data_IF_451189172398
#
_entry.id   IF_451189172398
#
_cell.length_a   1.000
_cell.length_b   1.000
_cell.length_c   1.000
_cell.angle_alpha   90.00
_cell.angle_beta   90.00
_cell.angle_gamma   90.00
#
_symmetry.space_group_name_H-M   'P 1'
#
loop_
_entity.id
_entity.type
_entity.pdbx_description
1 polymer ?
#
# COMPACT_ATOMS: atom_id res chain seq x y z
N UNK A 1 2.07 -34.71 70.16
CA UNK A 1 2.49 -35.50 69.14
C UNK A 1 4.11 -35.19 68.89
N UNK A 2 4.85 -35.80 69.48
CA UNK A 2 5.31 -37.53 69.41
C UNK A 2 4.70 -37.86 68.05
N UNK A 3 5.29 -39.27 68.02
CA UNK A 3 6.79 -39.61 68.29
C UNK A 3 7.52 -40.04 66.89
N UNK A 4 8.79 -40.59 66.88
CA UNK A 4 9.64 -41.39 67.65
C UNK A 4 11.72 -40.49 67.04
N UNK A 5 11.95 -40.73 67.76
CA UNK A 5 13.50 -41.03 67.57
C UNK A 5 14.06 -42.59 67.73
N UNK A 6 15.15 -42.91 67.16
CA UNK A 6 16.05 -43.97 67.02
C UNK A 6 17.42 -43.95 65.91
N UNK A 7 18.42 -44.05 65.89
CA UNK A 7 18.98 -44.70 67.32
C UNK A 7 20.60 -45.42 66.83
N UNK A 8 22.02 -44.87 66.85
CA UNK A 8 22.80 -45.50 66.34
C UNK A 8 23.05 -46.79 65.68
N UNK A 9 24.52 -46.70 65.25
CA UNK A 9 25.87 -47.73 66.00
C UNK A 9 26.86 -46.85 65.23
N UNK A 10 28.44 -47.32 66.04
CA UNK A 10 29.57 -47.03 65.75
C UNK A 10 29.96 -48.24 65.85
N UNK A 11 31.06 -48.60 64.96
CA UNK A 11 32.37 -49.40 65.28
C UNK A 11 33.42 -49.32 64.83
N UNK A 12 34.33 -49.57 65.67
CA UNK A 12 36.26 -48.91 65.67
C UNK A 12 36.61 -50.23 65.19
N UNK A 13 38.03 -49.69 64.71
CA UNK A 13 39.00 -50.47 64.31
C UNK A 13 39.43 -51.82 64.10
N UNK A 14 40.08 -52.15 63.05
CA UNK A 14 41.60 -53.21 62.91
C UNK A 14 42.71 -51.94 61.81
N UNK A 15 44.14 -52.55 62.23
CA UNK A 15 44.88 -52.14 62.12
C UNK A 15 46.05 -53.03 61.98
N UNK A 16 46.46 -53.15 61.07
CA UNK A 16 48.18 -54.30 60.15
C UNK A 16 48.90 -53.07 59.86
N UNK A 17 50.36 -53.10 59.85
CA UNK A 17 51.47 -53.23 59.31
C UNK A 17 51.32 -54.26 58.54
N UNK A 18 52.07 -54.65 57.44
CA UNK A 18 52.76 -53.54 56.36
C UNK A 18 54.14 -54.17 55.92
N UNK A 19 54.42 -53.81 54.47
CA UNK A 19 55.23 -54.38 53.87
C UNK A 19 55.88 -53.93 52.62
N UNK A 20 57.15 -53.41 52.13
CA UNK A 20 57.22 -52.53 51.19
C UNK A 20 57.85 -53.36 49.66
N UNK A 21 57.84 -52.92 48.72
CA UNK A 21 58.32 -53.19 47.26
C UNK A 21 57.41 -52.35 46.91
N UNK A 22 58.51 -52.19 45.04
CA UNK A 22 58.90 -51.24 44.11
C UNK A 22 57.89 -50.66 43.41
N UNK A 23 58.16 -49.20 42.86
CA UNK A 23 57.33 -48.32 41.94
C UNK A 23 57.07 -49.05 40.99
N UNK A 24 56.09 -48.64 40.13
CA UNK A 24 56.67 -47.79 38.56
C UNK A 24 55.64 -46.29 38.36
N UNK A 25 56.29 -45.63 37.67
CA UNK A 25 55.79 -44.26 37.90
C UNK A 25 54.64 -44.03 36.73
N UNK A 26 53.64 -43.08 37.51
CA UNK A 26 52.36 -43.15 36.94
C UNK A 26 52.91 -41.56 35.76
N UNK A 27 52.41 -41.58 34.23
CA UNK A 27 52.70 -41.10 33.37
C UNK A 27 52.58 -39.67 33.87
N UNK A 28 52.87 -38.81 33.29
CA UNK A 28 52.63 -36.79 32.79
C UNK A 28 51.25 -36.73 32.23
N UNK A 29 51.23 -35.66 32.54
CA UNK A 29 49.85 -34.83 31.64
C UNK A 29 49.95 -34.68 29.90
N UNK A 30 49.15 -35.45 28.79
CA UNK A 30 49.87 -35.04 27.66
C UNK A 30 49.67 -33.56 27.42
N UNK A 31 50.80 -33.02 26.93
CA UNK A 31 51.15 -31.76 26.36
C UNK A 31 50.05 -31.42 25.29
N UNK A 32 48.70 -30.72 25.21
CA UNK A 32 48.18 -30.20 24.20
C UNK A 32 48.45 -29.48 23.18
N UNK A 33 48.45 -29.46 22.04
CA UNK A 33 49.51 -28.57 21.42
C UNK A 33 49.10 -27.11 21.02
N UNK A 34 49.67 -26.45 20.45
CA UNK A 34 48.69 -24.78 19.40
C UNK A 34 47.44 -25.77 18.93
N UNK A 35 46.31 -25.23 19.43
CA UNK A 35 45.37 -24.71 18.31
C UNK A 35 45.08 -24.52 17.23
N UNK A 36 45.45 -25.16 16.47
CA UNK A 36 45.20 -24.81 14.81
C UNK A 36 44.06 -24.57 14.33
N UNK A 37 44.27 -23.13 13.69
CA UNK A 37 42.52 -22.80 13.31
C UNK A 37 42.10 -24.10 12.07
N UNK A 38 40.98 -24.39 12.10
CA UNK A 38 41.13 -25.78 10.91
C UNK A 38 40.51 -24.68 9.78
N UNK A 39 41.09 -25.30 8.94
CA UNK A 39 41.40 -25.16 7.46
C UNK A 39 39.43 -25.98 6.76
N UNK A 40 38.41 -25.28 6.33
CA UNK A 40 37.34 -25.73 6.28
C UNK A 40 37.42 -27.31 5.11
N UNK A 41 36.64 -28.17 5.60
CA UNK A 41 37.13 -29.49 4.82
C UNK A 41 37.14 -29.21 3.14
N UNK A 42 37.73 -29.89 2.71
CA UNK A 42 37.53 -29.64 0.37
C UNK A 42 36.40 -30.38 0.39
N UNK A 43 35.18 -30.88 0.86
CA UNK A 43 34.22 -31.42 0.94
C UNK A 43 33.06 -29.82 1.67
N UNK A 44 33.65 -29.39 2.42
CA UNK A 44 32.54 -28.32 2.73
C UNK A 44 32.99 -27.36 1.90
N UNK A 45 34.36 -26.66 1.54
CA UNK A 45 34.75 -25.84 0.19
C UNK A 45 33.49 -26.09 -0.74
N UNK A 46 33.65 -27.39 -1.05
CA UNK A 46 32.78 -28.06 -2.44
C UNK A 46 31.20 -27.85 -2.17
N UNK A 47 30.63 -28.27 -1.18
CA UNK A 47 29.15 -27.86 -1.04
C UNK A 47 29.08 -26.17 -0.85
N UNK A 48 30.03 -25.31 -0.87
CA UNK A 48 29.61 -24.07 -0.30
C UNK A 48 29.88 -23.71 -1.95
N UNK A 49 30.95 -24.03 -2.90
CA UNK A 49 30.64 -23.49 -4.03
C UNK A 49 29.74 -24.20 -4.99
N UNK A 50 29.25 -25.45 -4.30
CA UNK A 50 28.10 -25.80 -5.16
C UNK A 50 26.53 -24.59 -4.74
N UNK A 51 26.78 -24.69 -3.43
CA UNK A 51 25.71 -23.08 -3.36
C UNK A 51 25.60 -22.43 -4.26
N UNK A 52 26.78 -21.38 -4.19
CA UNK A 52 27.26 -20.31 -4.64
C UNK A 52 27.10 -20.41 -6.25
N UNK A 53 27.01 -21.59 -7.45
CA UNK A 53 26.97 -22.27 -8.29
C UNK A 53 25.20 -21.92 -8.47
N UNK A 54 24.54 -22.75 -7.75
CA UNK A 54 23.22 -23.10 -7.82
C UNK A 54 22.33 -21.32 -7.50
N UNK A 55 22.94 -20.77 -6.57
CA UNK A 55 22.40 -19.56 -6.52
C UNK A 55 22.45 -18.08 -7.60
N UNK A 56 23.55 -18.30 -8.38
CA UNK A 56 23.91 -17.88 -9.40
C UNK A 56 23.42 -18.51 -10.96
N UNK A 57 22.88 -19.51 -10.54
CA UNK A 57 21.91 -19.85 -12.06
C UNK A 57 20.54 -19.98 -11.91
N UNK A 58 19.89 -19.69 -11.12
CA UNK A 58 18.84 -19.13 -10.14
C UNK A 58 18.34 -17.65 -10.37
N UNK A 59 19.61 -16.60 -10.18
CA UNK A 59 19.63 -15.60 -10.41
C UNK A 59 19.67 -15.31 -12.23
N UNK A 60 20.52 -15.57 -12.63
CA UNK A 60 20.48 -15.75 -14.36
C UNK A 60 19.39 -16.49 -15.18
N UNK A 61 18.38 -17.56 -14.05
CA UNK A 61 17.15 -17.96 -14.62
C UNK A 61 16.04 -16.46 -14.38
N UNK A 62 16.21 -15.94 -13.46
CA UNK A 62 15.09 -15.02 -12.96
C UNK A 62 15.42 -13.97 -13.72
N UNK A 63 16.45 -13.48 -14.56
CA UNK A 63 17.10 -12.35 -15.04
C UNK A 63 16.53 -12.32 -16.42
N UNK A 64 16.67 -13.69 -17.34
CA UNK A 64 16.05 -14.19 -18.29
C UNK A 64 14.48 -14.32 -18.87
N UNK A 65 13.84 -14.51 -17.05
CA UNK A 65 12.72 -14.56 -17.31
C UNK A 65 11.52 -13.18 -17.17
N UNK A 66 12.57 -12.29 -16.76
CA UNK A 66 12.45 -10.44 -16.59
C UNK A 66 12.43 -10.01 -18.20
N UNK A 67 13.60 -10.37 -19.02
CA UNK A 67 13.93 -9.83 -19.94
C UNK A 67 13.15 -10.29 -20.81
N UNK A 68 12.62 -11.36 -20.83
CA UNK A 68 11.15 -12.49 -22.30
C UNK A 68 9.95 -12.00 -21.48
N UNK A 69 9.77 -10.96 -19.95
CA UNK A 69 8.29 -10.24 -20.17
C UNK A 69 8.24 -8.99 -20.64
N UNK A 70 9.61 -8.36 -20.04
CA UNK A 70 9.77 -7.08 -21.62
C UNK A 70 9.68 -6.87 -22.73
N UNK A 71 10.19 -8.09 -24.00
CA UNK A 71 10.00 -8.32 -24.60
C UNK A 71 8.75 -9.06 -25.22
N UNK A 72 7.62 -9.34 -24.04
CA UNK A 72 6.19 -9.35 -24.21
C UNK A 72 5.34 -8.34 -24.20
N UNK A 73 6.03 -7.37 -23.37
CA UNK A 73 5.34 -5.73 -23.12
C UNK A 73 5.60 -5.07 -24.46
N UNK A 74 6.22 -4.63 -24.70
CA UNK A 74 6.92 -4.62 -26.17
C UNK A 74 6.11 -4.43 -27.01
N UNK A 75 6.23 -6.31 -27.30
CA UNK A 75 5.20 -6.67 -28.21
C UNK A 75 3.98 -6.49 -28.42
N UNK A 76 3.47 -5.96 -27.22
CA UNK A 76 1.97 -6.00 -27.07
C UNK A 76 2.12 -4.38 -27.11
N UNK A 77 2.35 -3.53 -26.62
CA UNK A 77 2.29 -2.07 -26.94
C UNK A 77 2.80 -1.80 -28.20
N UNK A 78 3.35 -2.36 -29.22
CA UNK A 78 3.69 -2.62 -30.45
C UNK A 78 2.48 -2.61 -31.35
N UNK A 79 1.63 -3.57 -31.20
CA UNK A 79 0.41 -3.82 -31.58
C UNK A 79 -0.46 -2.85 -31.42
N UNK A 80 -0.75 -2.52 -30.01
CA UNK A 80 -1.72 -1.82 -29.67
C UNK A 80 -1.74 -0.25 -29.91
N UNK A 81 -0.70 0.08 -30.12
CA UNK A 81 -0.07 1.39 -31.09
C UNK A 81 -0.33 1.39 -32.33
N UNK A 82 -0.15 0.33 -33.35
CA UNK A 82 -0.25 0.41 -34.70
C UNK A 82 -1.79 0.31 -35.12
N UNK A 83 -2.48 -0.53 -34.51
CA UNK A 83 -4.14 -0.82 -34.10
C UNK A 83 -4.86 0.97 -34.14
N UNK A 84 -4.46 1.23 -33.26
CA UNK A 84 -4.77 2.59 -32.65
C UNK A 84 -4.35 3.46 -34.07
N UNK A 85 -3.40 3.47 -34.26
CA UNK A 85 -2.64 4.20 -35.65
C UNK A 85 -3.34 4.09 -36.89
N UNK A 86 -4.37 2.92 -36.99
CA UNK A 86 -4.60 2.42 -38.22
C UNK A 86 -6.35 2.25 -37.88
N UNK A 87 -6.88 2.95 -36.40
CA UNK A 87 -8.15 3.24 -36.78
C UNK A 87 -8.47 4.39 -37.25
N UNK A 88 -7.15 5.65 -36.86
CA UNK A 88 -7.34 6.95 -37.74
C UNK A 88 -7.23 7.38 -39.36
N UNK A 89 -8.22 7.55 -39.98
CA UNK A 89 -8.48 7.38 -41.41
C UNK A 89 -7.42 8.83 -41.85
N UNK A 90 -7.67 9.44 -41.31
CA UNK A 90 -6.63 11.41 -42.13
C UNK A 90 -5.39 10.81 -41.59
N UNK A 91 -4.23 10.83 -42.75
CA UNK A 91 -2.94 11.32 -42.04
C UNK A 91 -2.10 12.39 -41.24
N UNK A 92 -3.13 13.30 -41.45
CA UNK A 92 -1.98 14.35 -40.52
C UNK A 92 -3.11 14.36 -39.08
N UNK A 93 -4.27 14.00 -38.38
CA UNK A 93 -4.27 13.70 -37.44
C UNK A 93 -3.72 11.74 -37.24
N UNK A 94 -3.07 11.31 -37.65
CA UNK A 94 -2.71 9.87 -37.10
C UNK A 94 -1.08 10.50 -37.05
N UNK A 95 -0.16 11.35 -37.94
CA UNK A 95 0.79 11.91 -36.69
C UNK A 95 1.16 13.28 -35.53
N UNK A 96 0.10 13.62 -35.86
CA UNK A 96 -0.46 14.18 -34.39
C UNK A 96 -0.94 13.23 -33.51
N UNK A 97 -1.44 12.14 -33.15
CA UNK A 97 -1.58 11.24 -32.62
C UNK A 97 -0.19 10.35 -32.45
N UNK A 98 0.60 10.06 -32.93
CA UNK A 98 1.51 9.52 -32.88
C UNK A 98 2.51 10.57 -32.18
N UNK A 99 2.72 12.08 -32.63
CA UNK A 99 3.56 12.79 -31.74
C UNK A 99 3.20 12.78 -30.27
N UNK A 100 2.00 13.16 -29.84
CA UNK A 100 1.25 13.09 -28.50
C UNK A 100 2.02 11.49 -27.70
N UNK A 101 1.52 10.28 -28.26
CA UNK A 101 1.91 9.40 -27.93
C UNK A 101 3.34 9.14 -27.61
N UNK A 102 4.18 9.41 -28.64
CA UNK A 102 6.34 9.65 -28.49
C UNK A 102 6.25 10.84 -26.76
N UNK A 103 5.06 11.98 -26.71
CA UNK A 103 5.50 13.05 -26.03
C UNK A 103 5.15 12.35 -24.56
N UNK A 104 3.98 11.32 -24.08
CA UNK A 104 3.62 10.89 -23.27
C UNK A 104 4.32 9.95 -22.90
N UNK A 105 5.24 8.76 -24.09
CA UNK A 105 6.05 8.02 -23.58
C UNK A 105 7.45 8.59 -23.27
N UNK A 106 7.86 9.94 -23.57
CA UNK A 106 8.92 9.88 -22.83
C UNK A 106 9.21 10.78 -21.83
N UNK A 107 7.41 11.60 -21.63
CA UNK A 107 7.39 11.88 -20.09
C UNK A 107 7.53 10.92 -19.05
N UNK A 108 6.48 9.72 -19.63
CA UNK A 108 6.89 8.62 -18.18
C UNK A 108 8.13 7.87 -18.21
N UNK A 109 8.92 7.85 -19.48
CA UNK A 109 10.39 7.45 -18.94
C UNK A 109 11.31 8.07 -18.11
N UNK A 110 10.77 9.75 -18.16
CA UNK A 110 11.82 10.23 -17.05
C UNK A 110 10.98 10.45 -16.24
N UNK A 111 9.42 10.07 -15.85
CA UNK A 111 9.08 9.41 -14.92
C UNK A 111 9.90 8.22 -13.82
N UNK A 112 10.06 7.20 -14.55
CA UNK A 112 10.84 5.97 -14.17
C UNK A 112 11.86 6.00 -14.19
N UNK A 113 12.44 6.96 -14.69
CA UNK A 113 14.61 7.46 -14.59
C UNK A 113 14.46 7.88 -12.90
N UNK A 114 13.68 8.82 -12.81
CA UNK A 114 13.65 9.40 -11.13
C UNK A 114 12.83 8.86 -10.48
N UNK A 115 12.64 7.79 -10.64
CA UNK A 115 11.90 6.70 -9.33
C UNK A 115 13.04 5.35 -9.43
N UNK A 116 13.45 5.03 -10.37
CA UNK A 116 14.87 4.18 -10.16
C UNK A 116 15.64 4.73 -9.68
N UNK A 117 15.79 5.96 -9.73
CA UNK A 117 17.23 6.39 -9.32
C UNK A 117 17.02 6.81 -7.59
N UNK A 118 15.80 7.17 -7.17
CA UNK A 118 14.98 7.07 -5.57
C UNK A 118 15.34 5.95 -5.08
N UNK A 119 14.81 4.67 -5.80
CA UNK A 119 14.77 3.29 -5.64
C UNK A 119 15.71 2.90 -4.88
N UNK A 120 16.96 2.98 -6.22
CA UNK A 120 18.11 2.83 -6.04
C UNK A 120 19.03 3.11 -4.78
N UNK A 121 18.47 4.36 -4.94
CA UNK A 121 19.24 5.31 -3.51
C UNK A 121 18.94 4.66 -2.33
N UNK A 122 17.84 3.96 -2.12
CA UNK A 122 17.02 3.65 -0.89
C UNK A 122 17.56 2.07 -0.57
N UNK A 123 17.89 1.59 -2.04
CA UNK A 123 18.26 -0.12 -1.77
C UNK A 123 19.46 0.17 -1.20
N UNK A 124 20.90 0.86 -1.98
CA UNK A 124 22.07 0.90 -1.77
C UNK A 124 22.10 1.84 0.18
N UNK A 125 21.42 2.34 0.65
CA UNK A 125 21.26 2.37 2.20
C UNK A 125 21.14 1.43 3.11
N UNK A 126 20.26 0.98 2.48
CA UNK A 126 19.18 -0.21 3.14
C UNK A 126 20.22 -1.43 3.19
N UNK A 127 21.37 -1.82 2.04
CA UNK A 127 22.45 -2.67 1.89
C UNK A 127 23.65 -1.97 3.16
N UNK A 128 24.04 -0.72 3.07
CA UNK A 128 24.66 -0.36 4.02
C UNK A 128 24.22 -0.58 5.38
N UNK A 129 23.03 -0.74 5.70
CA UNK A 129 22.38 -0.78 6.88
C UNK A 129 22.12 -2.08 7.45
N UNK A 130 22.04 -3.17 6.24
CA UNK A 130 22.27 -4.35 6.75
C UNK A 130 24.16 -4.92 6.63
N UNK A 131 24.53 -4.36 6.42
CA UNK A 131 26.03 -4.72 6.71
C UNK A 131 26.74 -4.35 8.25
N UNK A 132 26.32 -2.74 8.08
CA UNK A 132 26.58 -2.37 9.43
C UNK A 132 25.47 -3.54 10.76
N UNK A 133 24.40 -3.61 10.53
CA UNK A 133 24.25 -4.49 11.45
C UNK A 133 24.49 -5.69 11.66
N UNK A 134 24.93 -6.46 10.54
CA UNK A 134 26.00 -7.47 10.22
C UNK A 134 27.02 -7.57 10.89
N UNK A 135 27.94 -6.39 10.90
CA UNK A 135 29.19 -6.22 11.99
C UNK A 135 28.76 -5.60 13.24
N UNK A 136 27.95 -5.27 13.61
CA UNK A 136 27.47 -5.47 15.39
C UNK A 136 27.10 -6.60 16.12
N UNK A 137 25.81 -7.37 14.97
CA UNK A 137 26.12 -8.81 15.54
C UNK A 137 27.01 -9.14 15.58
N UNK A 138 27.95 -9.47 14.77
CA UNK A 138 29.46 -10.46 14.99
C UNK A 138 30.19 -10.08 16.03
N UNK A 139 30.17 -8.55 16.30
CA UNK A 139 31.02 -7.88 17.27
C UNK A 139 30.22 -8.20 19.09
N UNK A 140 28.95 -8.60 19.15
CA UNK A 140 28.16 -8.60 19.97
C UNK A 140 27.96 -10.38 20.51
N UNK A 141 28.47 -11.30 19.36
CA UNK A 141 28.35 -12.69 19.78
C UNK A 141 29.81 -12.87 20.19
N UNK A 142 30.69 -12.30 19.58
CA UNK A 142 32.50 -12.56 20.14
C UNK A 142 32.74 -11.37 21.00
N UNK A 143 31.70 -10.54 21.97
CA UNK A 143 31.86 -10.25 23.34
C UNK A 143 30.65 -11.38 23.87
N UNK A 144 29.86 -11.66 23.52
CA UNK A 144 29.25 -12.99 24.58
C UNK A 144 29.64 -14.32 24.84
N UNK A 145 30.79 -14.74 23.64
CA UNK A 145 31.83 -15.80 23.62
C UNK A 145 32.64 -15.48 25.16
N UNK A 146 33.12 -14.23 25.06
CA UNK A 146 34.06 -14.04 25.86
C UNK A 146 33.68 -14.02 27.06
N UNK A 147 32.22 -13.01 27.07
CA UNK A 147 32.03 -13.24 28.86
C UNK A 147 31.33 -14.85 29.10
N UNK A 148 30.96 -15.06 28.51
CA UNK A 148 30.80 -16.84 28.60
C UNK A 148 32.04 -17.69 28.85
N UNK A 149 32.97 -17.62 28.49
CA UNK A 149 34.64 -18.19 28.66
C UNK A 149 34.94 -17.36 30.27
N UNK A 150 34.39 -16.05 30.20
CA UNK A 150 34.89 -15.19 31.82
C UNK A 150 34.28 -15.59 32.76
N UNK A 151 33.03 -16.26 32.43
CA UNK A 151 31.85 -16.22 33.44
C UNK A 151 32.03 -18.48 33.96
N UNK A 152 32.56 -18.94 32.70
CA UNK A 152 33.01 -20.17 33.42
C UNK A 152 34.27 -20.78 34.25
N UNK A 153 35.58 -19.30 33.51
CA UNK A 153 36.66 -19.49 34.51
C UNK A 153 36.48 -19.25 35.90
N UNK A 154 35.85 -17.89 36.07
CA UNK A 154 35.27 -17.26 37.17
C UNK A 154 34.07 -18.75 38.26
N UNK A 155 33.84 -19.17 37.80
CA UNK A 155 32.89 -20.47 38.19
C UNK A 155 33.87 -21.43 38.61
N UNK A 156 34.70 -21.64 37.41
CA UNK A 156 36.38 -22.68 38.14
C UNK A 156 36.77 -22.10 39.33
N UNK A 157 37.54 -21.30 39.04
CA UNK A 157 38.62 -20.42 40.34
C UNK A 157 37.43 -20.19 41.50
N UNK A 158 36.10 -19.76 41.57
CA UNK A 158 35.53 -19.83 43.31
C UNK A 158 35.43 -21.48 43.45
N UNK A 159 35.30 -21.99 42.57
CA UNK A 159 35.25 -23.62 43.13
C UNK A 159 36.57 -24.24 43.24
N UNK A 160 37.75 -23.61 43.21
CA UNK A 160 39.01 -24.04 43.66
C UNK A 160 39.34 -23.40 44.82
N UNK A 161 38.87 -22.11 44.88
CA UNK A 161 38.84 -21.47 46.24
C UNK A 161 38.45 -22.12 47.25
N UNK A 162 37.05 -22.57 46.78
CA UNK A 162 36.14 -23.36 48.16
C UNK A 162 37.09 -24.72 48.01
N UNK A 163 37.36 -25.09 47.24
CA UNK A 163 38.34 -26.77 47.86
C UNK A 163 39.56 -26.56 48.74
N UNK A 164 40.18 -25.16 48.04
CA UNK A 164 41.18 -24.88 48.46
C UNK A 164 41.28 -24.60 50.17
N UNK A 165 40.15 -23.75 50.60
CA UNK A 165 39.79 -23.10 51.79
C UNK A 165 39.57 -23.90 52.71
N UNK A 166 38.63 -25.34 51.95
CA UNK A 166 38.50 -26.73 53.06
C UNK A 166 39.67 -27.13 53.23
N UNK A 167 40.32 -27.53 52.33
CA UNK A 167 41.96 -28.12 52.70
C UNK A 167 42.45 -27.41 53.65
N UNK A 168 42.58 -26.12 53.66
CA UNK A 168 43.27 -25.26 54.81
C UNK A 168 43.03 -25.18 55.89
N UNK A 169 41.44 -24.97 55.95
CA UNK A 169 40.50 -25.35 57.72
C UNK A 169 40.95 -27.01 58.19
N UNK A 170 41.20 -28.08 57.14
CA UNK A 170 41.16 -29.13 57.36
C UNK A 170 43.19 -29.07 58.31
N UNK A 171 44.01 -28.91 57.26
CA UNK A 171 45.05 -28.39 57.44
C UNK A 171 45.24 -27.49 58.87
N UNK A 172 44.51 -26.49 59.19
CA UNK A 172 44.48 -25.47 60.41
C UNK A 172 44.28 -26.69 61.77
N UNK A 173 43.14 -27.41 61.33
CA UNK A 173 42.29 -28.37 62.40
C UNK A 173 43.40 -28.99 62.76
N UNK A 174 44.18 -29.76 62.19
CA UNK A 174 44.97 -30.95 62.15
C UNK A 174 46.22 -30.15 62.86
N UNK A 175 46.48 -29.30 62.71
CA UNK A 175 47.69 -28.53 63.41
C UNK A 175 47.33 -28.36 64.55
N UNK A 176 46.40 -27.77 64.75
CA UNK A 176 45.89 -27.55 66.34
C UNK A 176 45.63 -28.38 67.18
N UNK A 177 45.46 -29.82 66.30
CA UNK A 177 45.37 -30.99 67.29
C UNK A 177 47.08 -31.32 67.69
N UNK A 178 47.66 -31.11 66.88
CA UNK A 178 49.15 -31.93 66.97
C UNK A 178 49.56 -30.48 68.57
N UNK A 179 49.26 -29.21 68.21
CA UNK A 179 49.63 -28.27 69.46
C UNK A 179 49.35 -28.49 70.23
N UNK A 180 47.54 -28.62 70.48
CA UNK A 180 47.08 -29.40 71.66
C UNK A 180 47.26 -30.63 72.58
N UNK A 181 47.60 -31.78 71.05
CA UNK A 181 48.89 -33.07 72.16
C UNK A 181 49.86 -32.33 72.87
N UNK A 182 50.73 -31.69 71.67
CA UNK A 182 51.91 -31.24 72.60
C UNK A 182 52.01 -30.27 73.83
N UNK A 183 50.82 -29.48 73.67
CA UNK A 183 50.51 -28.70 75.03
C UNK A 183 50.07 -29.20 76.44
N UNK A 184 49.40 -30.34 75.85
CA UNK A 184 48.62 -31.43 77.26
C UNK A 184 49.94 -32.30 77.55
N UNK A 185 51.02 -32.59 76.84
CA UNK A 185 52.36 -33.26 77.10
C UNK A 185 52.91 -32.65 77.72
N UNK A 186 53.15 -31.16 77.55
CA UNK A 186 54.11 -30.52 78.55
C UNK A 186 53.65 -29.90 79.41
N UNK A 187 52.22 -29.72 79.65
CA UNK A 187 50.95 -29.70 80.69
C UNK A 187 51.86 -31.07 81.86
N UNK A 188 51.66 -31.84 81.39
CA UNK A 188 52.23 -33.18 82.11
C UNK A 188 53.75 -33.01 82.66
N UNK A 189 54.81 -32.67 81.38
CA UNK A 189 55.89 -32.55 81.90
C UNK A 189 56.14 -31.43 83.00
N UNK A 190 55.44 -30.51 83.04
CA UNK A 190 55.19 -29.24 84.30
C UNK A 190 54.83 -29.51 85.15
N UNK A 191 53.80 -30.37 85.81
CA UNK A 191 52.75 -31.08 86.46
C UNK A 191 54.30 -31.88 86.93
N UNK A 192 54.97 -32.65 86.42
CA UNK A 192 56.46 -33.48 87.43
C UNK A 192 57.23 -32.63 87.43
N UNK A 193 57.78 -31.50 86.96
CA UNK A 193 58.38 -30.84 87.63
C UNK A 193 57.96 -29.73 88.51
N UNK A 194 56.58 -29.30 88.88
CA UNK A 194 56.26 -28.85 90.15
C UNK A 194 55.89 -29.86 90.96
N UNK A 195 55.96 -30.95 90.38
CA UNK A 195 55.76 -31.86 92.39
C UNK A 195 57.55 -32.04 92.38
N UNK A 196 57.97 -32.00 91.84
CA UNK A 196 59.99 -32.38 91.80
C UNK A 196 61.03 -31.13 91.91
N UNK A 197 60.35 -29.58 92.23
CA UNK A 197 61.54 -28.71 92.39
C UNK A 197 60.53 -27.47 93.10
N UNK A 198 61.39 -27.65 94.55
CA UNK A 198 61.10 -26.35 95.16
C UNK A 198 61.92 -25.12 94.90
N UNK A 199 61.29 -24.08 94.82
CA UNK A 199 61.71 -22.67 94.31
C UNK A 199 63.74 -22.47 94.72
N UNK A 200 63.81 -21.94 93.54
CA UNK A 200 65.15 -20.96 93.41
C UNK A 200 65.00 -20.39 92.40
N UNK A 201 65.28 -18.65 92.49
CA UNK A 201 64.91 -17.90 90.83
C UNK A 201 66.49 -17.26 91.01
N UNK A 202 67.49 -17.68 90.31
CA UNK A 202 68.65 -16.60 89.42
C UNK A 202 68.20 -15.24 89.00
N UNK A 203 68.75 -14.03 89.59
CA UNK A 203 68.69 -12.54 89.45
C UNK A 203 69.05 -12.85 87.63
N UNK A 204 70.08 -13.61 87.44
CA UNK A 204 70.93 -13.07 85.80
C UNK A 204 69.74 -13.50 84.43
N UNK A 205 68.55 -14.09 85.05
CA UNK A 205 67.43 -13.93 84.42
C UNK A 205 66.66 -12.74 83.62
N UNK A 206 66.65 -11.60 84.56
CA UNK A 206 65.87 -10.22 84.61
C UNK A 206 66.55 -9.19 83.53
N UNK A 207 68.16 -9.48 83.36
CA UNK A 207 68.61 -8.96 81.72
C UNK A 207 68.50 -9.64 80.88
N UNK A 208 68.49 -10.70 80.49
CA UNK A 208 68.24 -11.51 79.38
C UNK A 208 67.00 -11.35 79.05
N UNK A 209 66.20 -11.36 79.96
CA UNK A 209 64.37 -10.96 79.69
C UNK A 209 64.12 -9.50 79.46
N UNK A 210 64.85 -8.42 79.68
CA UNK A 210 65.18 -7.23 79.25
C UNK A 210 65.57 -7.21 78.05
N UNK A 211 66.53 -7.72 77.36
CA UNK A 211 66.96 -7.45 76.52
C UNK A 211 65.75 -8.51 75.47
N UNK A 212 65.11 -9.65 75.64
CA UNK A 212 64.34 -10.38 74.93
C UNK A 212 62.70 -9.44 74.84
N UNK A 213 62.95 -8.81 75.37
CA UNK A 213 61.64 -7.67 75.61
C UNK A 213 62.04 -6.36 74.50
N UNK A 214 63.42 -5.95 74.42
CA UNK A 214 63.12 -5.19 73.71
C UNK A 214 63.20 -5.53 72.79
N UNK A 215 63.82 -6.74 71.71
CA UNK A 215 63.80 -7.30 70.41
C UNK A 215 62.06 -7.63 70.47
N UNK A 216 61.59 -8.27 71.27
CA UNK A 216 60.28 -8.32 70.93
C UNK A 216 59.83 -7.09 70.62
N UNK A 217 59.48 -6.22 71.55
CA UNK A 217 59.01 -4.95 70.74
C UNK A 217 59.60 -3.98 69.56
N UNK A 218 60.62 -4.27 69.62
CA UNK A 218 60.97 -4.42 67.93
C UNK A 218 60.40 -5.26 66.71
N UNK A 219 60.00 -6.20 67.27
CA UNK A 219 59.35 -6.99 65.94
C UNK A 219 58.12 -6.70 65.95
N UNK A 220 57.75 -6.20 67.11
CA UNK A 220 55.88 -6.11 66.95
C UNK A 220 56.07 -4.36 66.59
N UNK A 221 57.01 -3.65 66.54
CA UNK A 221 57.09 -2.22 65.83
C UNK A 221 56.98 -2.35 64.44
N UNK A 222 58.06 -3.21 63.84
CA UNK A 222 58.51 -3.52 62.10
C UNK A 222 57.25 -4.13 61.89
N UNK A 223 56.63 -4.76 62.52
CA UNK A 223 55.23 -5.55 61.91
C UNK A 223 54.65 -4.99 61.78
N UNK A 224 54.29 -3.74 62.59
CA UNK A 224 52.98 -2.65 62.58
C UNK A 224 53.16 -1.60 61.84
N UNK A 225 54.43 -1.30 61.60
CA UNK A 225 55.09 -0.50 60.23
C UNK A 225 54.54 -1.11 58.84
N UNK A 226 55.25 -2.32 58.74
CA UNK A 226 54.64 -3.29 57.73
C UNK A 226 53.57 -3.75 57.13
N UNK A 227 52.78 -3.31 58.30
CA UNK A 227 51.16 -3.44 58.38
C UNK A 227 50.42 -2.43 57.41
N UNK A 228 50.80 -1.08 58.05
CA UNK A 228 50.41 0.10 57.80
C UNK A 228 51.06 0.65 56.42
N UNK A 229 51.98 -0.16 55.71
CA UNK A 229 52.22 0.20 54.65
C UNK A 229 51.46 -1.12 53.94
N UNK A 230 51.17 -1.85 54.48
CA UNK A 230 50.38 -2.37 53.21
C UNK A 230 49.07 -2.06 53.28
N UNK A 231 48.54 -1.66 54.29
CA UNK A 231 47.00 -0.76 54.29
C UNK A 231 46.79 0.55 53.36
N UNK A 232 48.37 1.08 53.04
CA UNK A 232 48.65 2.05 52.25
C UNK A 232 48.57 2.02 50.97
N UNK A 233 49.12 0.44 50.88
CA UNK A 233 49.21 0.18 49.66
C UNK A 233 47.74 -0.46 49.06
N UNK A 234 46.73 -0.93 49.95
CA UNK A 234 45.47 -1.66 49.43
C UNK A 234 44.66 -0.31 49.31
N UNK A 235 44.46 0.86 50.30
CA UNK A 235 44.17 1.79 50.08
C UNK A 235 44.24 2.59 48.34
N UNK A 236 44.88 2.74 48.38
CA UNK A 236 45.78 3.46 46.83
C UNK A 236 45.27 2.53 45.86
N UNK A 237 44.93 1.27 46.13
CA UNK A 237 44.14 0.18 44.99
C UNK A 237 43.10 0.40 45.24
N UNK A 238 42.41 0.46 45.73
CA UNK A 238 40.76 0.69 46.32
C UNK A 238 40.75 2.22 45.04
N UNK A 239 41.16 3.09 45.88
CA UNK A 239 41.04 4.25 45.04
C UNK A 239 41.13 4.47 43.38
N UNK A 240 41.90 3.96 43.22
CA UNK A 240 42.36 3.51 41.75
C UNK A 240 41.43 2.83 41.14
N UNK A 241 40.78 1.52 41.56
CA UNK A 241 39.88 0.90 41.37
C UNK A 241 38.51 1.24 41.33
N UNK A 242 38.38 2.26 42.28
CA UNK A 242 36.79 3.28 42.15
C UNK A 242 37.01 4.39 40.99
N UNK A 243 37.91 5.14 41.34
CA UNK A 243 38.62 6.07 40.05
C UNK A 243 37.60 5.30 38.52
N UNK A 244 38.63 3.91 38.53
CA UNK A 244 38.02 3.43 37.11
C UNK A 244 36.98 3.04 36.63
N UNK A 245 36.30 2.70 37.92
CA UNK A 245 34.55 2.48 37.81
C UNK A 245 33.93 3.41 37.66
N UNK A 246 34.71 4.79 38.14
CA UNK A 246 33.60 5.66 38.33
C UNK A 246 33.80 6.50 36.95
N UNK A 247 34.87 6.43 36.18
CA UNK A 247 35.25 6.58 34.81
C UNK A 247 34.38 5.82 33.68
N UNK A 248 34.54 4.68 34.31
CA UNK A 248 33.61 4.29 32.83
C UNK A 248 32.63 4.42 33.22
N UNK A 249 31.69 4.17 34.27
CA UNK A 249 30.33 4.95 34.50
C UNK A 249 29.87 5.72 34.18
N UNK A 250 30.64 7.30 34.26
CA UNK A 250 30.70 8.50 33.20
C UNK A 250 30.56 8.31 31.86
N UNK A 251 31.88 7.74 31.16
CA UNK A 251 31.49 7.32 29.99
C UNK A 251 30.59 6.66 29.32
N UNK A 252 29.82 5.57 29.54
CA UNK A 252 28.65 4.83 28.95
C UNK A 252 27.16 5.61 29.53
N UNK A 253 27.58 6.33 30.76
CA UNK A 253 26.58 7.60 30.66
C UNK A 253 26.02 8.42 29.69
N UNK A 254 27.52 9.22 29.54
CA UNK A 254 27.25 10.49 28.17
C UNK A 254 27.21 9.45 27.05
N UNK A 255 27.56 8.34 27.03
CA UNK A 255 27.12 7.51 25.54
C UNK A 255 25.30 7.21 25.38
N UNK A 256 24.84 6.66 26.83
CA UNK A 256 23.45 6.54 26.85
C UNK A 256 22.90 8.03 26.54
N UNK A 257 22.98 9.12 27.16
CA UNK A 257 22.54 10.75 27.02
C UNK A 257 22.64 11.09 25.63
N UNK A 258 23.79 10.53 24.83
CA UNK A 258 24.05 10.79 23.34
C UNK A 258 23.66 10.20 22.15
N UNK A 259 23.32 8.83 22.83
CA UNK A 259 22.05 8.01 22.14
C UNK A 259 20.48 8.57 22.59
N UNK A 260 20.10 8.60 23.79
CA UNK A 260 18.77 9.34 23.91
C UNK A 260 18.49 10.79 23.14
N UNK A 261 20.02 11.61 22.66
CA UNK A 261 19.30 12.35 22.55
C UNK A 261 19.17 12.65 20.75
N UNK A 262 19.97 11.70 19.92
CA UNK A 262 20.06 10.94 18.72
C UNK A 262 18.46 10.34 18.71
N UNK A 263 18.14 9.35 19.35
CA UNK A 263 16.70 9.05 19.41
C UNK A 263 15.33 9.97 19.21
N UNK A 264 15.83 11.05 20.34
CA UNK A 264 14.75 12.41 19.98
C UNK A 264 14.68 12.69 19.01
N UNK A 265 16.15 13.12 18.32
CA UNK A 265 16.11 13.70 17.36
C UNK A 265 15.46 13.53 15.90
N UNK A 266 15.87 11.75 15.73
CA UNK A 266 15.17 11.04 14.93
C UNK A 266 13.44 11.04 15.11
N UNK A 267 13.20 10.72 16.27
CA UNK A 267 11.94 10.74 16.58
C UNK A 267 11.02 11.83 15.66
N UNK A 268 11.80 13.14 16.63
CA UNK A 268 11.01 14.59 15.81
C UNK A 268 10.94 14.38 14.26
N UNK A 269 12.26 13.99 13.25
CA UNK A 269 11.88 13.69 12.54
C UNK A 269 10.78 12.88 11.46
N UNK A 270 10.86 12.24 11.82
CA UNK A 270 9.65 10.58 11.62
C UNK A 270 8.49 11.44 11.86
N UNK A 271 8.04 12.16 12.88
CA UNK A 271 7.38 12.78 13.29
C UNK A 271 6.63 14.12 12.33
N UNK A 272 7.29 14.70 11.80
CA UNK A 272 7.11 15.87 11.18
C UNK A 272 7.69 14.93 9.62
N UNK A 273 8.08 13.88 8.90
CA UNK A 273 7.81 13.64 7.56
C UNK A 273 6.52 12.76 7.68
N UNK A 274 5.92 12.12 8.93
CA UNK A 274 4.59 11.50 9.00
C UNK A 274 3.38 12.96 8.96
N UNK A 275 3.13 13.44 9.70
CA UNK A 275 2.50 14.96 9.18
C UNK A 275 2.54 15.27 7.82
N UNK A 276 3.63 15.65 7.42
CA UNK A 276 3.69 16.43 5.72
C UNK A 276 3.21 15.15 4.89
N UNK A 277 3.77 13.65 5.06
CA UNK A 277 2.92 12.94 4.03
C UNK A 277 1.27 12.39 4.62
N UNK A 278 0.62 13.23 5.82
CA UNK A 278 -0.52 13.07 5.84
C UNK A 278 -1.40 14.28 5.26
N UNK A 279 -0.70 15.25 5.30
CA UNK A 279 -0.89 17.22 4.72
C UNK A 279 -0.86 16.36 2.95
N UNK A 280 0.33 16.16 2.45
CA UNK A 280 0.00 15.38 1.05
C UNK A 280 -0.34 14.64 0.41
N UNK A 281 -1.90 13.62 1.41
CA UNK A 281 -1.78 12.64 1.39
C UNK A 281 -3.80 13.18 0.92
N UNK A 282 -3.84 14.05 2.13
CA UNK A 282 -5.17 15.17 1.93
C UNK A 282 -5.26 15.73 0.57
N UNK A 283 -3.89 16.52 0.27
CA UNK A 283 -4.53 17.14 -1.05
C UNK A 283 -4.27 16.53 -2.10
N UNK A 284 -3.88 15.35 -2.51
CA UNK A 284 -3.90 14.32 -3.23
C UNK A 284 -5.45 13.61 -3.49
N UNK A 285 -6.11 13.55 -1.92
CA UNK A 285 -8.06 13.40 -2.22
C UNK A 285 -8.41 14.41 -2.57
N UNK A 286 -7.94 15.61 -2.26
CA UNK A 286 -8.44 16.74 -1.92
C UNK A 286 -8.85 17.50 -4.06
N UNK A 287 -7.60 16.55 -4.74
CA UNK A 287 -7.43 17.24 -5.89
C UNK A 287 -7.90 15.65 -7.24
N UNK A 288 -8.37 14.52 -6.44
CA UNK A 288 -9.20 13.41 -6.78
C UNK A 288 -10.28 13.85 -6.53
N UNK A 289 -10.77 14.28 -5.99
CA UNK A 289 -12.60 14.69 -5.31
C UNK A 289 -12.71 15.63 -6.27
N UNK A 290 -12.15 17.02 -6.54
CA UNK A 290 -11.79 18.01 -7.37
C UNK A 290 -11.81 17.51 -9.25
N UNK A 291 -11.19 16.64 -9.57
CA UNK A 291 -10.88 15.99 -10.47
C UNK A 291 -12.44 15.21 -11.30
N UNK A 292 -12.67 13.97 -10.24
CA UNK A 292 -14.61 13.30 -10.25
C UNK A 292 -15.43 14.89 -10.31
N UNK A 293 -15.14 15.66 -9.79
CA UNK A 293 -16.34 16.56 -9.69
C UNK A 293 -16.26 17.56 -10.96
N UNK A 294 -15.47 17.98 -11.52
CA UNK A 294 -14.60 18.44 -13.11
C UNK A 294 -15.63 17.86 -13.96
N UNK A 295 -14.99 16.55 -14.25
CA UNK A 295 -15.74 15.08 -14.83
C UNK A 295 -17.24 15.09 -14.51
N UNK A 296 -18.03 15.52 -13.74
CA UNK A 296 -19.19 14.76 -13.09
C UNK A 296 -20.18 16.19 -14.19
N UNK A 297 -19.24 17.18 -13.16
CA UNK A 297 -20.12 18.60 -13.50
C UNK A 297 -20.24 18.77 -15.61
N UNK A 298 -18.73 18.80 -15.93
CA UNK A 298 -18.64 18.60 -17.60
C UNK A 298 -19.74 17.32 -18.09
N UNK A 299 -19.54 16.70 -17.20
CA UNK A 299 -20.31 15.12 -18.46
C UNK A 299 -22.17 16.08 -18.29
N UNK A 300 -22.32 16.13 -16.93
CA UNK A 300 -23.82 16.63 -16.62
C UNK A 300 -24.19 17.91 -17.71
N UNK A 301 -22.88 19.32 -17.56
CA UNK A 301 -23.66 20.19 -19.00
C UNK A 301 -23.66 19.62 -20.35
N UNK A 302 -22.96 18.54 -20.56
CA UNK A 302 -22.62 17.93 -22.14
C UNK A 302 -23.67 17.52 -22.58
N UNK A 303 -24.54 16.50 -21.29
CA UNK A 303 -26.26 16.02 -21.59
C UNK A 303 -26.82 16.96 -21.61
N UNK A 304 -27.23 18.27 -20.67
CA UNK A 304 -28.07 19.05 -20.66
C UNK A 304 -28.34 19.45 -22.04
N UNK A 305 -26.88 20.28 -22.48
CA UNK A 305 -26.91 20.38 -24.26
C UNK A 305 -27.40 19.94 -24.86
N UNK A 306 -26.97 18.64 -24.92
CA UNK A 306 -27.27 17.12 -26.05
C UNK A 306 -29.00 17.21 -25.90
N UNK A 307 -30.10 17.21 -24.71
CA UNK A 307 -31.76 17.38 -24.22
C UNK A 307 -31.79 18.70 -24.86
N UNK A 308 -31.28 19.61 -24.88
CA UNK A 308 -31.33 20.61 -25.14
C UNK A 308 -31.70 20.64 -26.62
N UNK A 309 -30.35 20.44 -27.66
CA UNK A 309 -30.18 20.52 -28.51
C UNK A 309 -31.47 19.21 -29.48
N UNK A 310 -31.57 18.04 -28.80
CA UNK A 310 -32.75 17.40 -29.10
C UNK A 310 -33.83 18.01 -29.07
N UNK A 311 -34.89 18.74 -28.02
CA UNK A 311 -35.64 19.24 -28.20
C UNK A 311 -35.86 20.68 -29.38
N UNK A 312 -34.87 21.01 -29.14
CA UNK A 312 -34.41 22.09 -30.56
C UNK A 312 -34.85 21.45 -32.03
N UNK A 313 -34.27 20.54 -32.27
CA UNK A 313 -34.37 19.74 -33.12
C UNK A 313 -35.51 18.74 -33.40
N UNK A 314 -36.41 18.63 -32.11
CA UNK A 314 -37.74 17.90 -32.34
C UNK A 314 -38.54 19.39 -32.77
N UNK A 315 -38.79 20.30 -31.71
CA UNK A 315 -39.15 21.26 -32.36
C UNK A 315 -38.99 21.91 -33.32
N UNK A 316 -38.23 22.61 -34.13
CA UNK A 316 -37.32 22.50 -35.56
C UNK A 316 -38.28 21.57 -36.46
N UNK A 317 -38.01 19.93 -36.18
CA UNK A 317 -39.01 19.23 -37.04
C UNK A 317 -40.59 19.48 -37.22
N UNK A 318 -41.15 19.32 -36.13
CA UNK A 318 -42.52 19.76 -35.89
C UNK A 318 -43.14 20.79 -36.44
N UNK A 319 -41.99 22.56 -36.60
CA UNK A 319 -42.44 23.81 -37.02
C UNK A 319 -41.95 23.65 -38.85
N UNK A 320 -41.10 22.67 -39.27
CA UNK A 320 -41.13 22.03 -40.75
C UNK A 320 -42.56 21.81 -41.35
N UNK A 321 -42.71 20.55 -40.58
CA UNK A 321 -43.97 19.59 -40.92
C UNK A 321 -45.45 20.81 -40.89
N UNK A 322 -45.80 21.38 -39.71
CA UNK A 322 -46.73 22.57 -40.05
C UNK A 322 -46.39 23.53 -40.98
N UNK A 323 -45.26 24.06 -41.48
CA UNK A 323 -45.43 24.24 -42.66
C UNK A 323 -44.95 23.80 -43.87
N UNK A 324 -44.98 23.16 -43.87
CA UNK A 324 -45.21 22.16 -45.21
C UNK A 324 -46.77 21.74 -45.56
N UNK A 325 -47.58 21.10 -44.08
CA UNK A 325 -49.09 21.22 -44.38
C UNK A 325 -49.61 22.77 -44.33
N UNK A 326 -49.12 23.72 -43.86
CA UNK A 326 -49.66 25.10 -44.69
C UNK A 326 -49.54 25.46 -46.15
N UNK A 327 -48.06 25.14 -46.31
CA UNK A 327 -47.85 25.57 -47.80
C UNK A 327 -48.85 24.54 -49.11
N UNK A 328 -49.04 23.45 -48.41
CA UNK A 328 -50.04 22.61 -49.27
C UNK A 328 -51.22 22.85 -49.36
N UNK A 329 -51.94 23.22 -47.85
CA UNK A 329 -53.12 24.60 -47.65
C UNK A 329 -53.24 25.50 -48.83
N UNK A 330 -51.79 26.49 -48.79
CA UNK A 330 -52.35 27.46 -49.44
C UNK A 330 -52.34 27.05 -51.14
N UNK A 331 -51.49 26.35 -51.67
CA UNK A 331 -51.50 25.52 -53.00
C UNK A 331 -52.77 25.39 -53.27
N UNK A 332 -53.74 24.58 -52.52
CA UNK A 332 -54.62 23.84 -53.16
C UNK A 332 -56.10 25.28 -53.09
N UNK A 333 -55.53 25.96 -51.82
CA UNK A 333 -56.50 27.43 -51.77
C UNK A 333 -56.19 28.19 -53.38
N UNK A 334 -55.00 28.50 -53.60
CA UNK A 334 -54.90 28.98 -54.66
C UNK A 334 -55.19 28.46 -56.08
N UNK A 335 -54.80 26.90 -56.01
CA UNK A 335 -55.43 26.44 -57.04
C UNK A 335 -56.98 26.22 -57.39
N UNK A 336 -57.56 25.97 -56.08
CA UNK A 336 -59.38 26.47 -56.35
C UNK A 336 -59.77 27.86 -56.51
N UNK A 337 -58.95 28.72 -56.07
CA UNK A 337 -59.56 29.92 -56.36
C UNK A 337 -58.95 30.27 -58.56
N UNK A 338 -57.68 29.60 -58.52
CA UNK A 338 -57.68 29.55 -59.80
C UNK A 338 -58.37 28.32 -60.62
N UNK A 339 -59.33 27.69 -60.15
CA UNK A 339 -60.84 27.39 -60.92
C UNK A 339 -61.61 28.14 -60.86
N UNK A 340 -62.09 28.79 -59.60
CA UNK A 340 -63.06 29.52 -59.41
C UNK A 340 -63.03 30.60 -60.87
N UNK A 341 -61.58 31.23 -60.75
CA UNK A 341 -61.34 32.36 -61.45
C UNK A 341 -62.09 32.19 -62.86
N UNK A 342 -61.33 30.84 -63.68
CA UNK A 342 -61.91 30.11 -64.62
C UNK A 342 -63.12 29.74 -64.85
N UNK A 343 -64.10 29.12 -64.27
CA UNK A 343 -65.48 29.01 -64.09
C UNK A 343 -66.33 30.04 -64.55
N UNK A 344 -65.76 31.45 -63.36
CA UNK A 344 -66.52 32.52 -63.60
C UNK A 344 -66.02 33.35 -65.13
N UNK A 345 -65.32 33.20 -65.83
CA UNK A 345 -64.57 33.44 -66.83
C UNK A 345 -65.10 32.75 -68.10
N UNK A 346 -66.02 31.68 -67.83
CA UNK A 346 -66.21 30.65 -68.94
C UNK A 346 -68.07 31.25 -68.71
N UNK A 347 -68.53 31.03 -67.75
CA UNK A 347 -69.77 32.17 -67.36
C UNK A 347 -70.10 33.42 -67.70
N UNK A 348 -69.08 33.78 -67.66
CA UNK A 348 -69.11 35.78 -68.48
C UNK A 348 -69.14 35.39 -69.63
N UNK A 349 -68.01 34.28 -70.41
CA UNK A 349 -68.31 34.21 -71.90
C UNK A 349 -69.67 33.96 -72.43
N UNK A 350 -70.07 33.08 -71.25
CA UNK A 350 -71.72 32.37 -71.57
C UNK A 350 -72.88 33.57 -71.94
N UNK A 351 -72.64 34.38 -70.50
CA UNK A 351 -73.73 35.31 -70.46
C UNK A 351 -73.59 36.30 -72.19
N UNK A 352 -72.21 36.94 -72.04
CA UNK A 352 -71.75 37.58 -73.25
C UNK A 352 -72.09 37.41 -74.44
N UNK A 353 -72.09 35.96 -74.67
CA UNK A 353 -72.74 35.19 -75.65
C UNK A 353 -74.35 35.15 -75.55
N UNK A 354 -74.93 35.00 -74.61
CA UNK A 354 -76.25 35.21 -74.28
C UNK A 354 -76.72 36.69 -74.73
N UNK A 355 -76.20 37.59 -74.09
CA UNK A 355 -76.50 39.61 -74.34
C UNK A 355 -76.80 39.60 -75.71
N UNK A 356 -75.49 39.24 -76.19
CA UNK A 356 -75.54 39.20 -78.06
C UNK A 356 -76.61 38.71 -78.15
N UNK A 357 -76.74 37.11 -78.08
CA UNK A 357 -78.07 36.79 -79.11
C UNK A 357 -79.50 37.41 -78.87
N UNK A 358 -79.21 38.12 -77.21
CA UNK A 358 -80.82 38.67 -77.04
C UNK A 358 -80.61 40.07 -77.31
N UNK A 359 -79.72 40.73 -77.56
CA UNK A 359 -79.38 42.03 -78.42
C UNK A 359 -79.98 42.01 -80.03
N UNK A 360 -79.35 40.89 -80.79
CA UNK A 360 -79.59 40.40 -81.79
C UNK A 360 -80.92 40.41 -81.90
N UNK A 361 -81.67 39.60 -81.05
CA UNK A 361 -83.18 39.69 -81.22
C UNK A 361 -84.07 40.77 -81.14
N UNK A 362 -83.16 41.68 -80.20
CA UNK A 362 -84.13 42.89 -79.67
C UNK A 362 -83.80 43.76 -80.49
N UNK A 363 -82.82 43.95 -81.45
CA UNK A 363 -82.43 44.88 -82.48
C UNK A 363 -83.52 44.18 -83.91
N UNK A 364 -83.75 42.66 -83.68
CA UNK A 364 -84.78 42.03 -85.37
C UNK A 364 -86.09 42.84 -84.61
N UNK A 365 -86.06 42.58 -83.23
CA UNK A 365 -87.94 43.06 -83.06
C UNK A 365 -88.13 44.51 -83.18
N UNK A 366 -87.50 45.34 -82.40
CA UNK A 366 -87.42 47.29 -82.81
C UNK A 366 -87.33 47.17 -84.17
N UNK A 367 -86.54 46.33 -85.25
CA UNK A 367 -86.79 46.93 -86.68
C UNK A 367 -88.02 46.38 -87.22
N UNK A 368 -88.62 45.13 -86.92
CA UNK A 368 -90.13 44.88 -86.89
C UNK A 368 -91.08 46.14 -86.52
N UNK A 369 -91.36 46.45 -85.24
CA UNK A 369 -91.91 47.20 -84.44
C UNK A 369 -91.90 48.37 -85.87
N UNK A 370 -90.74 49.39 -86.15
CA UNK A 370 -90.42 50.29 -86.78
C UNK A 370 -90.88 49.66 -88.07
N UNK A 371 -90.85 48.60 -88.96
CA UNK A 371 -91.50 48.50 -89.93
C UNK A 371 -93.06 48.61 -89.94
N UNK A 372 -93.73 48.12 -88.87
CA UNK A 372 -95.23 48.14 -88.37
C UNK A 372 -95.69 49.38 -88.65
N UNK A 373 -94.82 50.15 -87.57
CA UNK A 373 -95.00 51.86 -87.31
C UNK A 373 -94.86 52.82 -88.54
N UNK A 374 -94.25 52.29 -89.45
CA UNK A 374 -93.90 53.08 -91.23
C UNK A 374 -94.99 52.23 -92.02
N UNK A 375 -95.84 51.27 -91.81
CA UNK A 375 -96.62 50.71 -92.26
C UNK A 375 -98.22 51.36 -91.93
N UNK A 376 -98.32 52.11 -91.09
CA UNK A 376 -99.27 52.87 -90.49
C UNK A 376 -100.58 52.29 -89.63
N UNK A 377 -100.60 52.82 -88.73
CA UNK A 377 -101.85 53.16 -87.81
C UNK A 377 -101.68 53.39 -86.47
N UNK A 378 -101.67 55.14 -86.39
CA UNK A 378 -101.52 56.36 -85.06
C UNK A 378 -103.45 55.05 -84.48
N UNK A 379 -103.43 55.24 -83.18
CA UNK A 379 -104.36 55.53 -82.10
C UNK A 379 -103.94 55.70 -81.01
N UNK A 380 -104.68 56.83 -79.99
CA UNK A 380 -104.02 57.39 -78.91
C UNK A 380 -105.06 56.76 -77.37
N UNK A 381 -104.78 57.42 -76.26
CA UNK A 381 -105.57 57.80 -75.33
C UNK A 381 -105.38 56.80 -74.22
N UNK A 382 -105.64 56.34 -73.47
CA UNK A 382 -105.98 57.03 -71.88
C UNK A 382 -106.61 56.72 -70.73
N UNK A 383 -106.16 56.73 -69.64
CA UNK A 383 -106.25 56.25 -68.48
C UNK A 383 -106.13 55.08 -67.98
N UNK A 384 -105.82 54.02 -66.54
CA UNK A 384 -106.36 55.00 -65.44
C UNK A 384 -107.37 53.77 -64.97
N UNK A 385 -107.33 53.04 -63.76
CA UNK A 385 -106.92 53.36 -62.45
C UNK A 385 -106.75 52.04 -61.28
N UNK A 386 -106.15 52.29 -60.40
CA UNK A 386 -106.70 51.17 -59.36
C UNK A 386 -106.07 49.99 -59.39
N UNK A 387 -105.81 48.81 -57.94
CA UNK A 387 -105.59 49.56 -56.54
C UNK A 387 -105.21 48.42 -55.72
N UNK A 388 -104.53 48.36 -54.66
CA UNK A 388 -104.55 47.40 -53.69
C UNK A 388 -102.86 47.09 -53.82
N UNK A 389 -102.04 46.55 -52.51
CA UNK A 389 -102.38 46.73 -51.14
C UNK A 389 -101.95 45.43 -50.50
N UNK A 390 -101.89 45.15 -49.35
CA UNK A 390 -101.19 44.23 -48.74
C UNK A 390 -99.49 44.20 -48.88
N UNK A 391 -98.20 44.68 -47.66
CA UNK A 391 -98.21 44.42 -46.48
C UNK A 391 -98.29 42.95 -45.73
N UNK A 392 -96.81 42.55 -46.27
CA UNK A 392 -96.25 41.51 -45.09
C UNK A 392 -95.09 41.19 -45.76
N UNK A 393 -94.02 40.40 -45.36
CA UNK A 393 -93.41 40.31 -44.12
C UNK A 393 -92.79 39.25 -43.96
N UNK A 394 -91.77 39.70 -42.61
CA UNK A 394 -90.39 38.10 -42.78
C UNK A 394 -88.95 38.37 -43.98
N UNK A 395 -87.82 39.15 -43.77
CA UNK A 395 -87.34 38.65 -42.66
C UNK A 395 -86.41 37.32 -42.91
N UNK A 396 -85.35 37.82 -43.34
CA UNK A 396 -84.20 36.78 -43.72
C UNK A 396 -82.43 37.53 -43.29
N UNK A 397 -82.44 37.93 -42.26
CA UNK A 397 -81.27 38.05 -41.48
C UNK A 397 -80.54 36.36 -41.86
N UNK A 398 -79.72 36.14 -42.24
CA UNK A 398 -78.42 35.12 -41.80
C UNK A 398 -76.84 36.09 -41.46
N UNK A 399 -76.76 35.85 -40.40
CA UNK A 399 -75.59 36.22 -39.50
C UNK A 399 -75.00 35.16 -39.63
N UNK A 400 -73.61 35.14 -40.01
CA UNK A 400 -72.70 34.27 -39.61
C UNK A 400 -72.45 34.27 -38.79
N UNK A 401 -73.42 33.68 -37.76
CA UNK A 401 -72.69 33.29 -36.50
C UNK A 401 -71.45 32.65 -35.83
N UNK A 402 -70.89 33.29 -34.99
CA UNK A 402 -69.86 32.22 -33.96
C UNK A 402 -70.17 31.90 -32.84
N UNK A 403 -71.04 30.16 -33.51
CA UNK A 403 -71.09 29.13 -32.40
C UNK A 403 -69.61 27.87 -32.53
N UNK A 404 -68.86 28.44 -31.78
CA UNK A 404 -68.10 27.28 -31.17
C UNK A 404 -69.07 26.94 -30.44
N UNK A 405 -69.44 25.42 -30.57
CA UNK A 405 -70.27 24.58 -29.97
C UNK A 405 -68.59 23.28 -29.51
N UNK A 406 -68.73 23.36 -28.32
CA UNK A 406 -67.63 22.30 -27.76
C UNK A 406 -68.27 21.06 -27.38
N UNK A 407 -68.23 20.33 -26.76
CA UNK A 407 -68.27 18.99 -26.62
C UNK A 407 -68.34 17.53 -28.31
N UNK A 408 -67.63 16.66 -28.11
CA UNK A 408 -67.29 15.68 -27.11
C UNK A 408 -65.96 14.98 -26.62
N UNK A 409 -65.45 15.29 -25.56
CA UNK A 409 -64.22 14.69 -24.48
C UNK A 409 -64.21 13.23 -24.75
N UNK A 410 -63.62 12.84 -25.90
CA UNK A 410 -63.05 11.33 -25.99
C UNK A 410 -61.61 11.22 -25.06
N UNK A 411 -61.87 11.20 -23.95
CA UNK A 411 -60.94 10.51 -22.90
C UNK A 411 -60.09 9.73 -23.72
N UNK A 412 -59.19 9.31 -23.61
CA UNK A 412 -58.01 8.50 -23.98
C UNK A 412 -57.41 8.39 -23.05
N UNK A 413 -58.02 7.94 -21.75
CA UNK A 413 -56.74 7.02 -20.44
C UNK A 413 -56.58 6.14 -21.07
N UNK A 414 -54.56 5.88 -21.02
CA UNK A 414 -54.23 4.49 -21.74
C UNK A 414 -52.85 4.73 -21.94
N UNK A 415 -52.05 6.52 -21.84
CA UNK A 415 -50.52 5.74 -21.77
C UNK A 415 -49.88 5.79 -20.51
N UNK A 416 -50.07 6.48 -19.69
CA UNK A 416 -49.30 6.31 -18.01
C UNK A 416 -48.98 5.38 -17.82
N UNK A 417 -49.53 3.70 -18.10
CA UNK A 417 -49.10 2.68 -17.55
C UNK A 417 -47.94 1.93 -18.70
N UNK A 418 -48.02 2.41 -19.56
CA UNK A 418 -46.89 1.68 -20.70
C UNK A 418 -45.95 2.48 -20.20
N UNK A 419 -45.84 3.59 -20.34
CA UNK A 419 -44.76 4.62 -20.27
C UNK A 419 -43.97 4.23 -18.68
N UNK A 420 -44.68 3.94 -17.59
CA UNK A 420 -44.10 3.45 -15.95
C UNK A 420 -43.57 2.23 -16.24
N UNK A 421 -43.89 1.37 -17.25
CA UNK A 421 -43.54 0.31 -17.64
C UNK A 421 -42.03 0.05 -17.93
N UNK A 422 -41.88 0.85 -18.94
CA UNK A 422 -40.57 0.93 -19.58
C UNK A 422 -39.83 1.55 -18.59
N UNK A 423 -39.80 2.66 -18.34
CA UNK A 423 -38.77 3.43 -17.12
C UNK A 423 -38.22 2.08 -16.29
N UNK A 424 -39.26 1.34 -15.52
CA UNK A 424 -39.03 -0.01 -15.05
C UNK A 424 -38.08 -1.02 -15.30
N UNK A 425 -38.27 -1.27 -16.80
CA UNK A 425 -37.63 -2.54 -17.73
C UNK A 425 -36.14 -1.75 -17.58
N UNK A 426 -35.93 -0.38 -17.82
CA UNK A 426 -34.72 0.12 -18.06
C UNK A 426 -34.23 0.22 -17.07
N UNK A 427 -34.71 0.36 -15.60
CA UNK A 427 -34.20 0.65 -14.42
C UNK A 427 -33.39 -0.58 -14.25
N UNK A 428 -34.00 -1.99 -14.74
CA UNK A 428 -34.03 -3.41 -13.95
C UNK A 428 -33.11 -3.89 -15.02
N UNK A 429 -33.04 -3.74 -16.01
CA UNK A 429 -31.53 -3.61 -17.03
C UNK A 429 -30.28 -2.74 -16.17
N UNK A 430 -29.96 -1.92 -16.16
CA UNK A 430 -29.79 -1.39 -15.47
C UNK A 430 -28.55 -1.57 -14.53
N UNK A 431 -29.70 -2.81 -13.51
CA UNK A 431 -29.13 -3.52 -12.04
C UNK A 431 -28.43 -4.49 -12.46
N UNK A 432 -29.32 -5.01 -13.48
CA UNK A 432 -28.40 -6.46 -14.12
C UNK A 432 -27.25 -6.96 -14.84
N UNK A 433 -27.04 -5.07 -14.96
CA UNK A 433 -25.62 -5.36 -15.91
C UNK A 433 -24.66 -5.36 -14.40
N UNK A 434 -24.95 -4.26 -13.71
CA UNK A 434 -24.09 -4.05 -12.71
C UNK A 434 -23.99 -5.35 -11.85
N UNK A 435 -24.69 -6.22 -11.13
CA UNK A 435 -24.69 -8.11 -10.74
C UNK A 435 -24.10 -8.57 -11.72
N UNK A 436 -24.83 -8.94 -12.74
CA UNK A 436 -23.18 -9.72 -13.93
C UNK A 436 -21.70 -9.79 -13.77
N UNK A 437 -21.08 -8.73 -13.26
CA UNK A 437 -19.58 -8.19 -12.99
C UNK A 437 -18.88 -9.35 -11.67
N UNK A 438 -19.60 -9.53 -10.89
CA UNK A 438 -19.16 -9.91 -9.82
C UNK A 438 -19.39 -12.12 -9.96
N UNK A 439 -19.43 -12.44 -10.91
CA UNK A 439 -19.72 -13.90 -10.60
C UNK A 439 -19.52 -14.58 -11.78
N UNK A 440 -18.16 -15.08 -12.07
CA UNK A 440 -17.90 -16.34 -12.93
C UNK A 440 -17.19 -17.24 -11.97
N UNK A 441 -17.33 -18.84 -12.14
CA UNK A 441 -16.52 -19.65 -11.57
C UNK A 441 -15.37 -20.53 -12.23
N UNK A 442 -14.95 -21.46 -11.13
CA UNK A 442 -13.28 -21.80 -11.51
C UNK A 442 -14.03 -23.87 -12.45
N UNK A 443 -12.71 -23.74 -13.37
CA UNK A 443 -12.30 -25.55 -13.87
C UNK A 443 -13.31 -25.73 -15.36
N UNK A 444 -12.74 -26.77 -15.40
CA UNK A 444 -11.41 -27.27 -15.84
C UNK A 444 -10.39 -27.56 -16.74
N UNK A 445 -9.24 -28.60 -16.52
CA UNK A 445 -8.59 -28.38 -18.09
C UNK A 445 -8.93 -29.57 -18.41
N UNK A 446 -8.59 -29.09 -20.20
CA UNK A 446 -8.38 -30.36 -20.78
C UNK A 446 -7.98 -30.42 -22.02
N UNK A 447 -6.27 -30.37 -22.18
CA UNK A 447 -5.85 -30.00 -23.29
C UNK A 447 -4.93 -31.48 -23.79
N UNK A 448 -4.65 -31.63 -25.27
CA UNK A 448 -4.14 -32.13 -26.02
C UNK A 448 -2.85 -32.77 -26.14
N UNK A 449 -2.08 -33.70 -26.46
CA UNK A 449 -0.63 -34.31 -26.03
C UNK A 449 0.28 -33.79 -27.04
N UNK A 450 1.23 -33.48 -26.36
CA UNK A 450 2.18 -32.16 -27.34
C UNK A 450 3.38 -33.46 -28.72
N UNK A 451 3.87 -33.13 -29.49
CA UNK A 451 4.45 -33.96 -30.30
C UNK A 451 5.97 -33.77 -30.27
N UNK A 452 6.98 -34.89 -30.46
CA UNK A 452 8.34 -34.94 -29.51
C UNK A 452 9.17 -33.80 -29.71
N UNK A 453 10.34 -33.99 -29.14
CA UNK A 453 11.49 -33.05 -28.75
C UNK A 453 12.40 -33.29 -29.93
N UNK A 454 12.51 -31.96 -30.24
CA UNK A 454 13.76 -31.84 -31.75
C UNK A 454 14.83 -31.39 -31.15
N UNK A 455 15.81 -32.40 -30.14
CA UNK A 455 17.45 -32.28 -30.14
C UNK A 455 18.15 -32.45 -31.04
N UNK A 456 18.98 -31.37 -31.02
CA UNK A 456 20.01 -31.42 -31.63
C UNK A 456 19.96 -30.63 -32.81
N UNK A 457 21.05 -29.63 -33.31
CA UNK A 457 22.32 -29.24 -33.20
C UNK A 457 22.51 -28.15 -32.21
N UNK A 458 23.64 -28.28 -31.50
CA UNK A 458 25.08 -28.56 -31.62
C UNK A 458 25.68 -27.74 -32.09
N UNK A 459 26.58 -27.04 -31.22
CA UNK A 459 28.03 -26.41 -31.71
C UNK A 459 28.06 -25.01 -32.05
N UNK A 460 29.03 -24.21 -30.90
CA UNK A 460 29.74 -23.23 -31.65
C UNK A 460 29.46 -21.81 -31.59
N UNK A 461 30.76 -20.96 -31.19
CA UNK A 461 31.86 -21.20 -30.94
C UNK A 461 32.49 -19.63 -29.95
N UNK A 462 33.41 -20.41 -29.07
CA UNK A 462 33.76 -19.07 -28.04
C UNK A 462 34.92 -18.58 -28.76
N UNK A 463 34.80 -17.04 -28.67
CA UNK A 463 35.59 -15.98 -28.95
C UNK A 463 35.71 -15.07 -27.96
N UNK A 464 36.89 -15.04 -26.98
CA UNK A 464 37.41 -13.71 -26.19
C UNK A 464 37.51 -12.60 -26.75
N UNK A 465 36.93 -11.46 -26.33
CA UNK A 465 38.05 -10.47 -25.99
C UNK A 465 37.52 -9.20 -25.21
#
# INVERSE_FOLDING_TARGET
MATVAQGSHSHSASVTNGESHDLPPPAGPPRKGKAKKDKPSAEENAKLVQARLSQLEQERAGEKTQQAEVDREVKKATRDLNELLNSVKDPMARIELLQRKYEELLTEMKRVDREYIKTKKKSDQQQKEQDKSKTEHNKTATMKDKLEKLCRELTKENKKVKDENKRLEESERASRETVNERLDLMLYDVQEVMNSKGTSHPENLHMELDELIKARSKILFDQAELREMHFKTIFRHRDAEIANVSAKYEAERRRADAEAARCRTLTNQVSTFSHTEAELRSQLNIYVEKFKQQVEDTLNNSNELFLTFRKEMEEMSKKTKRLERENQTLTRKHDQTNRNILEMAEERSRDKEEIERLRIQETKMRNIIKSMQEQGRGLASGSGALGGGVLDDEGTESEYDEEYEDEDEDYIEGDEEELAAQEAELAAQAQAQSHAQMKQPEKPVFGPIPPPDLKSMANGVSVKH
#
